data_IF_190237781168
#
_entry.id   IF_190237781168
#
_cell.length_a   1.000
_cell.length_b   1.000
_cell.length_c   1.000
_cell.angle_alpha   90.00
_cell.angle_beta   90.00
_cell.angle_gamma   90.00
#
_symmetry.space_group_name_H-M   'P 1'
#
loop_
_entity.id
_entity.type
_entity.pdbx_description
1 polymer ?
#
# COMPACT_ATOMS: atom_id res chain seq x y z
N UNK A 1 5.74 6.94 16.73
CA UNK A 1 6.09 7.56 17.83
C UNK A 1 5.81 6.97 19.41
N UNK A 2 4.23 6.80 19.81
CA UNK A 2 4.08 7.26 20.75
C UNK A 2 4.58 5.85 22.19
N UNK A 3 4.49 4.62 21.00
CA UNK A 3 4.93 3.58 21.70
C UNK A 3 6.09 3.18 21.96
N UNK A 4 7.22 4.21 21.02
CA UNK A 4 8.72 4.14 21.36
C UNK A 4 8.96 4.75 22.50
N UNK A 5 8.04 5.96 22.90
CA UNK A 5 8.26 6.70 24.02
C UNK A 5 7.77 6.21 24.96
N UNK A 6 6.73 5.42 25.34
CA UNK A 6 6.05 4.50 26.02
C UNK A 6 6.64 3.01 26.61
N UNK A 7 7.40 2.36 26.57
CA UNK A 7 7.51 1.33 26.40
C UNK A 7 6.86 0.47 27.55
N UNK A 8 6.57 0.85 28.74
CA UNK A 8 6.22 -0.08 29.92
C UNK A 8 4.82 0.42 29.94
N UNK A 9 3.69 0.93 28.62
CA UNK A 9 2.67 0.88 28.88
C UNK A 9 2.01 0.02 27.64
N UNK A 10 0.64 -0.12 27.41
CA UNK A 10 -0.21 -0.99 26.29
C UNK A 10 0.03 -0.77 25.02
N UNK A 11 1.10 -0.99 24.24
CA UNK A 11 1.06 -0.44 22.54
C UNK A 11 -0.48 0.12 22.31
N UNK A 12 -0.23 1.05 21.97
CA UNK A 12 -1.63 1.66 20.76
C UNK A 12 -1.27 1.28 19.24
N UNK A 13 -2.30 0.27 18.73
CA UNK A 13 -2.85 -0.12 17.68
C UNK A 13 -2.67 1.04 16.72
N UNK A 14 -2.26 1.02 15.36
CA UNK A 14 -2.45 2.20 14.14
C UNK A 14 -3.90 2.06 14.08
N UNK A 15 -4.43 2.94 13.20
CA UNK A 15 -5.87 2.71 12.62
C UNK A 15 -5.85 1.55 11.49
N UNK A 16 -4.98 1.49 10.44
CA UNK A 16 -4.24 0.75 9.62
C UNK A 16 -4.30 -0.74 10.07
N UNK A 17 -3.74 -0.81 10.90
CA UNK A 17 -4.27 -2.11 11.55
C UNK A 17 -5.02 -2.53 12.42
N UNK A 18 -5.57 -1.68 12.73
CA UNK A 18 -7.37 -1.95 13.36
C UNK A 18 -8.13 -2.36 12.38
N UNK A 19 -8.11 -1.53 10.44
CA UNK A 19 -9.19 -2.22 9.57
C UNK A 19 -8.65 -3.66 8.71
N UNK A 20 -7.16 -3.36 9.38
CA UNK A 20 -7.11 -4.74 8.70
C UNK A 20 -7.20 -6.02 9.78
N UNK A 21 -7.44 -6.22 10.78
CA UNK A 21 -7.31 -6.75 11.94
C UNK A 21 -8.62 -8.32 11.48
N UNK A 22 -8.18 -9.12 12.45
CA UNK A 22 -9.36 -10.43 11.77
C UNK A 22 -9.38 -10.69 10.24
N UNK A 23 -8.49 -10.27 9.41
CA UNK A 23 -8.19 -10.34 7.59
C UNK A 23 -7.24 -11.20 7.28
N UNK A 24 -7.38 -12.48 6.46
CA UNK A 24 -6.01 -13.34 6.24
C UNK A 24 -5.38 -12.76 5.18
N UNK A 25 -4.33 -13.68 5.12
CA UNK A 25 -3.56 -13.47 3.51
C UNK A 25 -3.10 -11.94 2.94
N UNK A 26 -2.69 -12.19 1.98
CA UNK A 26 -1.18 -10.27 1.37
C UNK A 26 -2.22 -9.55 1.25
N UNK A 27 -1.18 -8.35 1.28
CA UNK A 27 -2.40 -7.42 0.69
C UNK A 27 -1.64 -6.35 -0.24
N UNK A 28 -2.49 -6.19 -1.42
CA UNK A 28 -2.04 -5.82 -2.57
C UNK A 28 -2.85 -4.43 -2.78
N UNK A 29 -1.75 -3.16 -2.89
CA UNK A 29 -2.74 -1.94 -3.42
C UNK A 29 -1.76 -1.29 -4.39
N UNK A 30 -2.75 -1.14 -5.33
CA UNK A 30 -2.88 -0.69 -6.27
C UNK A 30 -3.39 1.13 -6.42
N UNK A 31 -2.61 1.86 -6.73
CA UNK A 31 -2.94 3.52 -7.04
C UNK A 31 -2.64 4.13 -8.56
N UNK A 32 -3.41 4.95 -8.85
CA UNK A 32 -2.53 6.09 -10.29
C UNK A 32 -1.86 6.68 -9.97
N UNK A 33 -0.68 6.64 -8.48
CA UNK A 33 0.41 7.40 -8.49
C UNK A 33 1.59 6.23 -8.26
N UNK A 34 2.92 6.50 -8.09
CA UNK A 34 3.98 6.25 -7.77
C UNK A 34 3.62 5.24 -6.42
N UNK A 35 4.47 4.37 -6.39
CA UNK A 35 4.23 3.08 -5.64
C UNK A 35 4.14 3.68 -3.72
N UNK A 36 5.23 4.98 -3.81
CA UNK A 36 5.59 5.50 -3.08
C UNK A 36 4.19 6.22 -1.98
N UNK A 37 3.62 6.30 -2.95
CA UNK A 37 1.99 6.96 -1.93
C UNK A 37 1.95 6.07 -1.15
N UNK A 38 1.45 4.71 -1.88
CA UNK A 38 1.02 3.50 -1.04
C UNK A 38 1.60 2.76 -0.30
N UNK A 39 2.84 3.17 -0.33
CA UNK A 39 3.83 2.01 0.29
C UNK A 39 4.88 3.42 1.88
N UNK A 40 3.62 4.50 2.10
CA UNK A 40 3.77 5.13 2.90
C UNK A 40 3.43 4.54 4.04
N UNK A 41 2.33 3.63 4.85
CA UNK A 41 1.81 3.03 5.51
C UNK A 41 2.50 1.44 5.82
N UNK A 42 3.17 1.05 5.04
CA UNK A 42 4.15 -0.24 5.17
C UNK A 42 4.81 -0.54 6.53
N UNK A 43 5.07 0.41 7.16
CA UNK A 43 4.93 -0.02 8.81
C UNK A 43 3.91 -0.15 9.43
N UNK A 44 2.69 -0.34 9.08
CA UNK A 44 1.69 -0.14 9.63
C UNK A 44 1.06 -1.10 8.87
N UNK A 45 0.95 -2.28 8.02
CA UNK A 45 0.82 -3.00 7.57
C UNK A 45 1.28 -4.85 8.05
N UNK A 46 0.71 -5.24 8.55
CA UNK A 46 1.69 -6.63 9.91
C UNK A 46 1.08 -7.72 9.08
N UNK A 47 1.40 -7.84 7.80
CA UNK A 47 1.11 -9.04 6.56
C UNK A 47 2.44 -8.81 5.32
N UNK A 48 2.17 -9.39 4.55
CA UNK A 48 2.94 -9.32 3.13
C UNK A 48 2.64 -7.81 2.46
N UNK A 49 2.93 -6.91 2.27
CA UNK A 49 2.11 -6.18 1.24
C UNK A 49 2.58 -5.62 -0.02
N UNK A 50 2.11 -5.91 -0.99
CA UNK A 50 2.84 -5.79 -2.29
C UNK A 50 1.65 -4.21 -2.58
N UNK A 51 2.68 -3.07 -3.44
CA UNK A 51 2.21 -2.03 -3.76
C UNK A 51 2.94 -1.94 -5.51
N UNK A 52 1.54 -1.78 -6.03
CA UNK A 52 1.48 -1.26 -7.22
C UNK A 52 1.90 0.09 -7.70
N UNK A 53 2.26 1.01 -8.94
CA UNK A 53 2.15 2.32 -8.76
C UNK A 53 2.49 2.86 -10.04
N UNK A 54 2.23 3.89 -10.34
CA UNK A 54 2.46 4.52 -11.57
C UNK A 54 4.18 4.83 -11.60
N UNK A 55 4.92 4.46 -11.41
CA UNK A 55 6.11 4.94 -11.26
C UNK A 55 6.65 5.40 -12.72
N UNK A 56 7.23 6.69 -12.89
CA UNK A 56 7.97 6.88 -14.24
C UNK A 56 7.33 7.74 -14.97
N UNK A 57 7.41 8.33 -15.85
CA UNK A 57 7.09 9.69 -16.70
C UNK A 57 5.91 9.10 -17.81
N UNK A 58 4.86 9.72 -17.57
CA UNK A 58 3.37 9.87 -18.48
C UNK A 58 3.82 9.57 -19.90
N UNK A 59 3.22 8.91 -20.75
CA UNK A 59 2.91 9.00 -22.59
C UNK A 59 1.56 9.41 -22.41
N UNK A 60 0.96 9.83 -23.91
CA UNK A 60 -0.48 9.45 -24.53
C UNK A 60 -0.72 8.17 -24.79
N UNK A 61 -1.61 7.94 -24.50
CA UNK A 61 -2.12 7.01 -24.73
C UNK A 61 -3.84 6.82 -24.07
N UNK A 62 -4.60 5.63 -24.06
CA UNK A 62 -6.18 4.96 -23.60
C UNK A 62 -5.41 5.01 -22.23
N UNK A 63 -6.46 4.74 -21.26
CA UNK A 63 -6.54 4.54 -19.70
C UNK A 63 -6.47 3.01 -19.55
N UNK A 64 -6.72 2.18 -20.90
CA UNK A 64 -6.42 1.05 -20.76
C UNK A 64 -5.10 0.69 -21.09
N UNK A 65 -4.35 1.02 -22.03
CA UNK A 65 -3.37 0.91 -21.95
C UNK A 65 -1.92 1.60 -21.02
N UNK A 66 -2.59 2.31 -20.55
CA UNK A 66 -1.66 3.33 -19.70
C UNK A 66 -1.77 2.50 -18.52
N UNK A 67 -2.84 1.57 -18.09
CA UNK A 67 -2.57 0.85 -16.66
C UNK A 67 -1.67 -0.35 -16.87
N UNK A 68 -2.07 -0.86 -17.84
CA UNK A 68 -1.10 -2.35 -18.66
C UNK A 68 0.51 -1.64 -18.45
N UNK A 69 0.79 -0.41 -19.03
CA UNK A 69 2.12 -0.13 -19.08
C UNK A 69 2.45 0.28 -17.83
N UNK A 70 1.58 0.76 -16.56
CA UNK A 70 2.50 1.31 -15.26
C UNK A 70 2.20 -0.26 -14.56
N UNK A 71 1.34 -1.49 -14.96
CA UNK A 71 1.17 -2.59 -14.52
C UNK A 71 0.42 -2.66 -13.17
N UNK A 72 -0.87 -1.50 -13.69
CA UNK A 72 -1.80 -1.33 -12.55
C UNK A 72 -3.32 -2.12 -12.26
N UNK A 73 -2.88 -2.67 -13.68
CA UNK A 73 -4.35 -3.52 -14.34
C UNK A 73 -4.80 -4.42 -13.37
N UNK A 74 -5.88 -4.83 -13.81
CA UNK A 74 -6.74 -6.66 -12.81
C UNK A 74 -5.69 -7.69 -13.07
N UNK A 75 -5.22 -8.21 -14.32
CA UNK A 75 -4.28 -8.52 -14.67
C UNK A 75 -2.41 -8.90 -13.65
N UNK A 76 -2.33 -8.01 -12.67
CA UNK A 76 -1.66 -7.44 -12.25
C UNK A 76 -1.90 -7.91 -10.82
N UNK A 77 -2.93 -7.90 -10.29
CA UNK A 77 -3.44 -7.97 -9.00
C UNK A 77 -3.80 -9.11 -8.69
#
# INVERSE_FOLDING_TARGET
RWNMLHPNRKSRVSYVEQCLDGREGPAVAATDYMRNYADQIRAYVKRPYCVLGTDGFGRSDTREKLREFFEVNRYYI
#
